data_IF_237692649128
#
_entry.id   IF_237692649128
#
_cell.length_a   1.000
_cell.length_b   1.000
_cell.length_c   1.000
_cell.angle_alpha   90.00
_cell.angle_beta   90.00
_cell.angle_gamma   90.00
#
_symmetry.space_group_name_H-M   'P 1'
#
loop_
_entity.id
_entity.type
_entity.pdbx_description
1 polymer ?
#
# COMPACT_ATOMS: atom_id res chain seq x y z
N UNK A 1 11.70 40.53 -11.00
CA UNK A 1 9.92 40.38 -10.93
C UNK A 1 9.05 39.38 -12.10
N UNK A 2 9.80 38.13 -11.25
CA UNK A 2 8.39 36.97 -11.03
C UNK A 2 7.71 36.83 -12.59
N UNK A 3 7.34 35.48 -12.31
CA UNK A 3 7.56 34.02 -12.34
C UNK A 3 7.20 33.35 -12.33
N UNK A 4 7.04 32.22 -12.33
CA UNK A 4 6.13 30.57 -12.17
C UNK A 4 5.23 30.18 -13.58
N UNK A 5 5.52 28.71 -14.33
CA UNK A 5 5.19 27.49 -13.30
C UNK A 5 5.15 25.81 -14.20
N UNK A 6 5.79 25.16 -14.18
CA UNK A 6 6.16 23.86 -15.19
C UNK A 6 4.51 23.16 -15.62
N UNK A 7 4.59 23.32 -16.63
CA UNK A 7 2.91 23.37 -17.66
C UNK A 7 3.61 22.16 -18.26
N UNK A 8 3.36 20.58 -17.72
CA UNK A 8 3.12 19.18 -18.34
C UNK A 8 2.26 18.66 -17.73
N UNK A 9 0.80 18.86 -18.49
CA UNK A 9 -0.41 18.13 -18.22
C UNK A 9 -0.40 16.72 -18.88
N UNK A 10 -0.31 15.65 -18.52
CA UNK A 10 -0.61 14.39 -19.37
C UNK A 10 -1.99 14.03 -19.44
N UNK A 11 -2.49 13.48 -20.43
CA UNK A 11 -3.86 13.38 -20.49
C UNK A 11 -4.08 12.56 -19.73
N UNK A 12 -5.34 12.34 -18.49
CA UNK A 12 -5.92 11.64 -18.16
C UNK A 12 -7.08 10.87 -18.44
N UNK A 13 -7.31 9.65 -18.82
CA UNK A 13 -8.68 8.90 -19.54
C UNK A 13 -9.22 8.11 -18.23
N UNK A 14 -10.27 8.94 -18.08
CA UNK A 14 -11.68 8.37 -17.43
C UNK A 14 -12.41 7.02 -17.25
N UNK A 15 -12.05 6.63 -16.06
CA UNK A 15 -12.24 5.55 -15.97
C UNK A 15 -13.50 5.09 -14.97
N UNK A 16 -14.74 4.61 -15.26
CA UNK A 16 -15.78 4.23 -14.41
C UNK A 16 -15.78 3.23 -13.26
N UNK A 17 -15.67 3.66 -12.06
CA UNK A 17 -15.81 2.06 -10.94
C UNK A 17 -17.29 2.43 -10.74
N UNK A 18 -18.18 1.33 -11.19
CA UNK A 18 -19.34 0.90 -10.84
C UNK A 18 -19.14 0.45 -9.39
N UNK A 19 -19.97 0.90 -8.20
CA UNK A 19 -20.30 0.49 -6.38
C UNK A 19 -21.15 -0.24 -6.61
N UNK A 20 -20.49 -1.90 -7.18
CA UNK A 20 -21.89 -3.29 -6.63
C UNK A 20 -20.64 -4.58 -6.59
N UNK A 21 -21.30 -5.50 -5.31
CA UNK A 21 -21.40 -6.65 -5.60
C UNK A 21 -20.01 -7.51 -5.64
N UNK A 22 -19.99 -8.30 -4.73
CA UNK A 22 -20.16 -9.20 -3.98
C UNK A 22 -18.84 -11.06 -4.42
N UNK A 23 -18.01 -11.70 -3.68
CA UNK A 23 -17.96 -12.78 -3.68
C UNK A 23 -16.65 -13.41 -4.42
N UNK A 24 -16.22 -12.80 -5.73
CA UNK A 24 -14.61 -13.35 -5.82
C UNK A 24 -13.31 -12.34 -5.81
N UNK A 25 -12.56 -12.79 -4.75
CA UNK A 25 -11.39 -12.78 -4.75
C UNK A 25 -10.81 -10.68 -5.21
N UNK A 26 -11.34 -9.93 -4.38
CA UNK A 26 -11.13 -8.81 -5.22
C UNK A 26 -9.96 -8.50 -5.53
N UNK A 27 -9.01 -8.29 -5.96
CA UNK A 27 -7.97 -7.49 -6.38
C UNK A 27 -8.37 -5.90 -6.99
N UNK A 28 -7.51 -4.93 -5.94
CA UNK A 28 -8.17 -3.67 -6.62
C UNK A 28 -7.29 -3.60 -8.01
N UNK A 29 -8.48 -3.48 -8.90
CA UNK A 29 -7.13 -2.81 -10.42
C UNK A 29 -6.21 -2.13 -10.05
N UNK A 30 -4.82 -2.08 -11.24
CA UNK A 30 -3.82 -1.09 -10.93
C UNK A 30 -4.83 0.50 -11.47
N UNK A 31 -4.63 1.16 -10.65
CA UNK A 31 -5.24 2.89 -11.04
C UNK A 31 -6.59 2.95 -10.27
N UNK A 32 -6.71 2.26 -9.09
CA UNK A 32 -8.40 2.94 -7.82
C UNK A 32 -7.57 4.10 -7.30
N UNK A 33 -8.61 5.15 -7.47
CA UNK A 33 -8.45 6.42 -6.72
C UNK A 33 -9.00 6.77 -5.33
N UNK A 34 -8.40 7.28 -4.65
CA UNK A 34 -8.89 7.99 -3.46
C UNK A 34 -9.58 9.09 -3.19
N UNK A 35 -10.67 9.42 -2.18
CA UNK A 35 -11.61 10.59 -2.30
C UNK A 35 -10.76 11.91 -3.10
N UNK A 36 -9.72 11.97 -2.39
CA UNK A 36 -8.92 13.19 -3.35
C UNK A 36 -8.45 13.00 -4.38
N UNK A 37 -9.06 11.98 -5.84
CA UNK A 37 -8.46 11.86 -6.95
C UNK A 37 -7.37 11.33 -6.98
N UNK A 38 -6.18 10.71 -5.76
CA UNK A 38 -4.89 10.32 -6.07
C UNK A 38 -5.04 8.87 -6.15
N UNK A 39 -4.49 8.06 -7.31
CA UNK A 39 -3.78 6.76 -7.47
C UNK A 39 -3.51 6.33 -5.88
N UNK A 40 -4.66 5.14 -5.46
CA UNK A 40 -3.76 4.39 -3.88
C UNK A 40 -2.82 3.88 -4.85
N UNK A 41 -1.76 4.24 -4.65
CA UNK A 41 -0.22 3.97 -5.13
C UNK A 41 0.36 3.34 -4.22
N UNK A 42 0.36 1.83 -4.61
CA UNK A 42 1.28 1.26 -3.67
C UNK A 42 2.29 1.39 -3.44
N UNK A 43 3.41 1.98 -5.05
CA UNK A 43 4.39 2.47 -4.40
C UNK A 43 4.65 3.08 -2.91
N UNK A 44 3.49 4.07 -2.68
CA UNK A 44 3.71 5.23 -1.78
C UNK A 44 3.97 4.16 0.12
N UNK A 45 2.76 2.98 -0.10
CA UNK A 45 2.55 2.14 0.80
C UNK A 45 4.05 1.31 1.39
N UNK A 46 4.22 0.98 0.32
CA UNK A 46 5.38 0.45 0.04
C UNK A 46 6.77 0.98 0.53
N UNK A 47 6.43 2.35 -0.06
CA UNK A 47 7.77 2.97 1.08
C UNK A 47 7.54 3.46 1.96
N UNK A 48 6.48 3.34 2.64
CA UNK A 48 6.33 4.09 4.34
C UNK A 48 6.77 2.21 4.98
N UNK A 49 6.56 0.99 4.64
CA UNK A 49 7.07 -0.37 4.76
C UNK A 49 8.72 0.16 4.99
N UNK A 50 9.54 0.33 3.78
CA UNK A 50 10.46 0.37 3.42
C UNK A 50 11.33 1.25 4.44
N UNK A 51 10.44 2.76 4.68
CA UNK A 51 11.14 3.48 5.25
C UNK A 51 11.09 3.26 6.74
N UNK A 52 9.74 2.81 7.32
CA UNK A 52 9.82 2.09 8.99
C UNK A 52 11.08 0.99 9.02
N UNK A 53 11.00 0.36 8.04
CA UNK A 53 11.65 -1.09 8.29
C UNK A 53 13.61 -0.48 8.55
N UNK A 54 13.59 0.70 7.36
CA UNK A 54 14.84 1.04 7.65
C UNK A 54 15.37 1.85 8.70
N UNK A 55 14.54 2.43 9.15
CA UNK A 55 14.69 2.87 9.88
C UNK A 55 14.61 2.16 11.71
N UNK A 56 13.95 1.23 12.02
CA UNK A 56 13.97 0.63 12.97
C UNK A 56 14.74 -1.32 13.05
N UNK A 57 15.01 -1.59 11.59
CA UNK A 57 15.56 -2.55 11.27
C UNK A 57 14.28 -4.07 11.48
N UNK A 58 13.54 -3.83 11.64
CA UNK A 58 12.72 -4.41 11.88
C UNK A 58 11.13 -4.00 12.50
N UNK A 59 10.62 -4.91 11.70
CA UNK A 59 8.35 -4.63 12.59
C UNK A 59 7.97 -5.94 12.96
N UNK A 60 7.24 -6.02 13.69
CA UNK A 60 6.53 -6.90 14.03
C UNK A 60 4.88 -6.39 13.12
N UNK A 61 4.24 -7.39 12.44
CA UNK A 61 2.83 -7.06 11.46
C UNK A 61 2.03 -7.04 11.87
N UNK A 62 1.89 -6.12 13.17
CA UNK A 62 0.53 -5.72 13.71
C UNK A 62 1.25 -4.25 13.83
N UNK A 63 2.64 -4.11 14.36
CA UNK A 63 3.18 -2.63 14.06
C UNK A 63 3.23 -1.96 12.54
N UNK A 64 2.87 -3.03 11.69
CA UNK A 64 3.06 -2.42 9.65
C UNK A 64 1.33 -2.78 9.40
N UNK A 65 0.65 -3.32 9.78
CA UNK A 65 -1.04 -3.27 9.80
C UNK A 65 -1.21 -1.52 10.68
N UNK A 66 -0.84 -1.40 11.87
CA UNK A 66 -1.31 -0.02 12.32
C UNK A 66 -1.24 0.84 11.76
N UNK A 67 0.90 1.12 11.09
CA UNK A 67 1.01 2.09 10.18
C UNK A 67 0.21 2.18 8.81
N UNK A 68 0.17 1.51 8.47
CA UNK A 68 -0.50 1.63 7.09
C UNK A 68 -1.88 1.80 7.46
N UNK A 69 -2.66 1.37 8.35
CA UNK A 69 -4.26 1.57 8.56
C UNK A 69 -4.50 3.16 9.09
N UNK A 70 -3.42 3.68 9.66
CA UNK A 70 -3.80 5.06 9.86
C UNK A 70 -3.39 5.69 8.43
N UNK A 71 -2.75 5.28 7.42
CA UNK A 71 -2.76 6.03 6.29
C UNK A 71 -3.62 5.71 5.41
N UNK A 72 -4.40 4.74 5.48
CA UNK A 72 -5.40 4.18 4.55
C UNK A 72 -6.90 4.94 4.62
N UNK A 73 -7.44 5.75 3.31
CA UNK A 73 -8.12 6.48 3.49
C UNK A 73 -9.85 5.63 4.26
N UNK A 74 -10.39 6.68 4.71
CA UNK A 74 -11.32 6.71 5.96
C UNK A 74 -12.97 6.04 4.42
N UNK A 75 -12.36 5.97 3.28
CA UNK A 75 -13.18 5.45 2.07
C UNK A 75 -13.99 3.90 2.30
N UNK A 76 -12.45 3.37 2.89
CA UNK A 76 -12.50 1.67 2.35
C UNK A 76 -12.89 1.13 4.16
N UNK A 77 -13.64 0.23 4.17
CA UNK A 77 -13.91 -0.41 5.51
C UNK A 77 -12.96 -1.58 5.71
N UNK A 78 -12.81 -1.81 7.42
CA UNK A 78 -11.98 -2.74 7.98
C UNK A 78 -11.71 -4.14 6.98
N UNK A 79 -12.71 -4.61 6.15
CA UNK A 79 -12.46 -5.72 5.34
C UNK A 79 -11.18 -5.38 4.23
N UNK A 80 -11.86 -4.35 3.88
CA UNK A 80 -11.40 -3.75 2.82
C UNK A 80 -9.45 -3.18 3.02
N UNK A 81 -9.77 -2.58 4.48
CA UNK A 81 -7.95 -2.18 5.20
C UNK A 81 -7.40 -3.28 4.87
N UNK A 82 -7.88 -3.89 5.54
CA UNK A 82 -7.03 -5.38 6.28
C UNK A 82 -6.55 -6.01 4.83
N UNK A 83 -7.17 -6.44 3.49
CA UNK A 83 -7.03 -6.88 2.38
C UNK A 83 -5.71 -6.25 1.74
N UNK A 84 -5.85 -4.85 1.93
CA UNK A 84 -4.98 -3.76 1.40
C UNK A 84 -4.04 -3.89 1.47
N UNK A 85 -3.27 -4.20 3.26
CA UNK A 85 -2.59 -4.12 4.02
C UNK A 85 -1.62 -5.78 3.87
N UNK A 86 -2.65 -6.72 3.85
CA UNK A 86 -2.23 -8.06 3.09
C UNK A 86 -1.89 -8.33 1.76
N UNK A 87 -2.22 -7.47 0.63
CA UNK A 87 -2.10 -7.72 -0.86
C UNK A 87 -0.62 -6.97 -0.69
N UNK A 88 -0.76 -5.52 -0.27
CA UNK A 88 0.92 -4.48 0.21
C UNK A 88 1.73 -5.84 0.47
N UNK A 89 1.52 -6.15 1.52
CA UNK A 89 2.91 -7.34 1.93
C UNK A 89 3.15 -8.45 1.31
N UNK A 90 2.27 -8.89 0.71
CA UNK A 90 2.17 -9.89 0.05
C UNK A 90 3.39 -9.70 -1.51
N UNK A 91 3.19 -8.39 -2.02
CA UNK A 91 3.54 -8.05 -2.78
C UNK A 91 5.30 -7.73 -3.02
N UNK A 92 4.93 -6.64 -1.29
CA UNK A 92 6.45 -6.88 -1.21
C UNK A 92 7.39 -8.12 -0.97
N UNK A 93 6.75 -8.79 -0.41
CA UNK A 93 7.55 -9.98 -0.13
C UNK A 93 7.82 -11.26 -1.58
N UNK A 94 7.07 -10.90 -2.47
CA UNK A 94 7.33 -11.38 -3.71
C UNK A 94 7.82 -10.99 -4.49
N UNK A 95 8.23 -8.99 -4.70
CA UNK A 95 9.36 -8.48 -4.90
C UNK A 95 10.66 -8.89 -4.25
N UNK A 96 10.67 -9.95 -3.26
CA UNK A 96 12.00 -9.59 -2.58
C UNK A 96 12.26 -8.26 -1.50
N UNK A 97 11.37 -7.62 -1.66
CA UNK A 97 11.53 -6.07 -0.92
C UNK A 97 11.82 -6.14 0.98
N UNK A 98 10.87 -7.35 1.26
CA UNK A 98 10.76 -7.43 2.42
C UNK A 98 10.77 -9.17 2.79
N UNK A 99 11.08 -8.92 3.58
CA UNK A 99 10.60 -10.78 3.79
C UNK A 99 10.62 -11.33 5.87
N UNK A 100 9.48 -12.48 6.09
CA UNK A 100 9.37 -12.44 7.11
C UNK A 100 10.50 -13.73 8.00
N UNK A 101 10.70 -13.25 9.33
CA UNK A 101 11.30 -14.29 9.82
C UNK A 101 10.87 -14.45 10.63
N UNK A 102 10.69 -16.01 11.46
CA UNK A 102 10.23 -16.08 12.58
C UNK A 102 8.92 -17.27 12.44
N UNK A 103 8.49 -17.46 13.46
CA UNK A 103 6.73 -18.65 13.34
C UNK A 103 5.67 -17.69 12.98
N UNK A 104 4.64 -17.89 11.87
CA UNK A 104 3.56 -17.38 11.46
C UNK A 104 3.19 -16.38 12.35
N UNK A 105 2.96 -16.46 13.63
CA UNK A 105 1.96 -15.90 14.39
C UNK A 105 3.10 -14.69 15.48
N UNK A 106 4.52 -15.08 15.16
CA UNK A 106 5.39 -13.80 15.94
C UNK A 106 6.53 -13.65 15.19
N UNK A 107 5.79 -13.80 13.98
CA UNK A 107 6.73 -12.90 12.70
C UNK A 107 7.63 -11.65 12.73
N UNK A 108 8.18 -11.03 12.35
CA UNK A 108 9.41 -10.08 12.68
C UNK A 108 9.49 -9.50 11.15
N UNK A 109 9.40 -8.43 10.56
CA UNK A 109 9.27 -8.08 8.67
C UNK A 109 10.49 -7.47 9.16
N UNK A 110 11.70 -8.02 7.68
CA UNK A 110 12.96 -7.48 7.61
C UNK A 110 12.86 -6.70 6.56
N UNK A 111 13.78 -5.34 5.96
CA UNK A 111 14.15 -5.39 4.78
C UNK A 111 15.35 -6.23 3.65
N UNK A 112 14.98 -6.48 2.16
CA UNK A 112 15.47 -6.90 1.50
C UNK A 112 14.75 -8.76 1.44
N UNK A 113 15.44 -9.17 0.30
CA UNK A 113 15.28 -10.54 0.39
C UNK A 113 15.30 -11.78 1.23
N UNK A 114 15.00 -12.14 1.42
CA UNK A 114 14.90 -13.46 2.44
C UNK A 114 15.99 -13.66 2.51
N UNK A 115 16.85 -14.11 3.11
CA UNK A 115 18.36 -15.38 3.04
C UNK A 115 17.41 -16.43 2.83
#
# INVERSE_FOLDING_TARGET
KQGIEDGYLAPYKVIRVDLDKDTFGWRPTEGMLDKLGNVIEDPYYQRLVLDYLQKYGQAARADLDALLLAKLPDVLDAAQKANKVKNLLQGMRRAGLVHPRGPRSLAVWHLGPGD
#
